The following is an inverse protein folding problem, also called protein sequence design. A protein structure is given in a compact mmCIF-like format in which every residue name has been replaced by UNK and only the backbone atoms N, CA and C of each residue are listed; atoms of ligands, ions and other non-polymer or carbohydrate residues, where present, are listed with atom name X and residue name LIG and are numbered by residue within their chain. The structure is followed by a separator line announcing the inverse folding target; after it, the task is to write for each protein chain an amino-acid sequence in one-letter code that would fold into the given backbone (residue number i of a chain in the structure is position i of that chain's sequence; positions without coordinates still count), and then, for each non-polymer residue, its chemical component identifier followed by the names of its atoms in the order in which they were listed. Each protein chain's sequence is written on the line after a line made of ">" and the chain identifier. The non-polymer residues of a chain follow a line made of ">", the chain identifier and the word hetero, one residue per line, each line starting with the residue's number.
data_IF_389063485351
#
_entry.id   IF_389063485351
#
_cell.length_a   1.000
_cell.length_b   1.000
_cell.length_c   1.000
_cell.angle_alpha   90.00
_cell.angle_beta   90.00
_cell.angle_gamma   90.00
#
_symmetry.space_group_name_H-M   'P 1'
#
loop_
_entity.id
_entity.type
_entity.pdbx_description
1 polymer ?
#
# COMPACT_ATOMS: atom_id res chain seq x y z
N UNK A 1 14.65 -10.08 0.26
CA UNK A 1 13.26 -9.96 -0.40
C UNK A 1 12.10 -9.84 0.06
N UNK A 2 12.06 -10.02 1.64
CA UNK A 2 10.92 -9.99 2.13
C UNK A 2 10.21 -8.14 2.23
N UNK A 3 11.03 -7.33 2.29
CA UNK A 3 11.31 -5.42 2.08
C UNK A 3 10.70 -5.78 0.68
N UNK A 4 11.57 -5.65 0.34
CA UNK A 4 11.56 -5.79 -1.69
C UNK A 4 9.63 -5.93 -2.01
N UNK A 5 9.20 -7.19 -1.47
CA UNK A 5 8.10 -7.44 -1.67
C UNK A 5 6.93 -6.63 -0.93
N UNK A 6 7.48 -5.53 0.08
CA UNK A 6 6.82 -4.78 0.91
C UNK A 6 6.54 -3.40 -0.49
N UNK A 7 7.63 -3.61 -1.29
CA UNK A 7 7.48 -2.23 -2.23
C UNK A 7 6.93 -2.58 -3.34
N UNK A 8 7.18 -3.45 -3.83
CA UNK A 8 6.73 -4.54 -4.57
C UNK A 8 4.98 -4.18 -4.89
N UNK A 9 4.39 -4.33 -3.76
CA UNK A 9 2.73 -4.52 -3.02
C UNK A 9 2.48 -2.87 -3.29
N UNK A 10 3.19 -2.13 -2.62
CA UNK A 10 2.76 -0.84 -3.18
C UNK A 10 2.76 -0.23 -4.38
N UNK A 11 3.65 -1.29 -5.20
CA UNK A 11 3.59 -0.68 -6.94
C UNK A 11 2.55 -1.54 -7.76
N UNK A 12 1.63 -2.31 -6.94
CA UNK A 12 0.65 -2.95 -7.00
C UNK A 12 -0.03 -2.53 -7.28
N UNK A 13 -0.44 -1.57 -5.67
CA UNK A 13 -1.71 -0.69 -5.22
C UNK A 13 -1.98 0.23 -6.47
N UNK A 14 -0.51 0.69 -6.75
CA UNK A 14 -0.44 1.85 -7.82
C UNK A 14 -0.91 1.41 -9.20
N UNK A 15 -0.09 -0.06 -9.79
CA UNK A 15 -0.98 -0.50 -10.78
C UNK A 15 -2.96 -0.82 -10.94
N UNK A 16 -2.86 -1.21 -9.86
CA UNK A 16 -4.29 -1.75 -9.03
C UNK A 16 -5.91 -0.64 -10.30
N UNK A 17 -4.91 0.74 -10.18
CA UNK A 17 -5.87 1.71 -10.82
C UNK A 17 -6.41 1.43 -12.33
N UNK A 18 -5.67 0.74 -12.83
CA UNK A 18 -6.04 0.27 -14.38
C UNK A 18 -7.22 -0.69 -14.04
N UNK A 19 -6.84 -1.40 -13.85
CA UNK A 19 -7.92 -2.54 -13.47
C UNK A 19 -9.09 -2.10 -13.05
N UNK A 20 -9.19 -1.74 -11.53
CA UNK A 20 -10.57 -0.73 -11.31
C UNK A 20 -10.88 0.36 -12.43
N UNK A 21 -10.79 1.19 -13.32
CA UNK A 21 -11.23 1.22 -14.33
C UNK A 21 -11.52 0.71 -15.71
N UNK A 22 -10.83 -0.51 -15.98
CA UNK A 22 -11.29 -1.38 -16.90
C UNK A 22 -12.34 -2.08 -16.52
N UNK A 23 -12.69 -2.68 -15.48
CA UNK A 23 -13.07 -3.31 -14.56
C UNK A 23 -14.55 -2.68 -13.94
N UNK A 24 -14.31 -1.89 -13.65
CA UNK A 24 -15.09 -0.67 -13.01
C UNK A 24 -15.27 -1.24 -11.74
N UNK A 25 -14.25 -1.65 -11.09
CA UNK A 25 -14.66 -1.99 -9.86
C UNK A 25 -14.34 -0.33 -8.74
N UNK A 26 -15.22 -0.56 -7.72
CA UNK A 26 -15.37 0.64 -6.41
C UNK A 26 -13.99 0.16 -6.02
N UNK A 27 -12.82 1.29 -6.59
CA UNK A 27 -11.38 1.05 -5.49
C UNK A 27 -11.18 2.26 -5.54
N UNK A 28 -10.64 2.35 -4.58
CA UNK A 28 -8.58 3.68 -4.10
C UNK A 28 -8.41 4.41 -5.32
N UNK A 29 -7.94 3.61 -6.40
CA UNK A 29 -7.27 4.79 -7.13
C UNK A 29 -8.21 4.89 -8.34
N UNK A 30 -9.17 4.99 -8.43
CA UNK A 30 -10.38 4.91 -9.68
C UNK A 30 -10.75 6.23 -8.70
N UNK A 31 -11.16 6.52 -7.45
CA UNK A 31 -11.69 7.59 -6.56
C UNK A 31 -10.74 8.54 -6.72
N UNK A 32 -9.61 9.30 -6.36
CA UNK A 32 -8.18 9.61 -6.45
C UNK A 32 -8.63 9.71 -8.22
N UNK A 33 -8.83 9.44 -9.28
CA UNK A 33 -8.78 10.03 -10.64
C UNK A 33 -10.46 11.00 -10.33
N UNK A 34 -11.20 10.36 -9.87
CA UNK A 34 -12.39 11.33 -10.20
C UNK A 34 -12.53 12.80 -9.14
N UNK A 35 -11.34 12.37 -8.09
CA UNK A 35 -11.31 13.40 -7.09
C UNK A 35 -10.76 14.53 -7.46
N UNK A 36 -9.55 14.05 -8.66
CA UNK A 36 -8.47 15.11 -9.35
C UNK A 36 -9.08 16.28 -10.50
N UNK A 37 -9.94 14.95 -11.42
CA UNK A 37 -11.23 15.44 -12.31
C UNK A 37 -11.78 16.54 -12.16
N UNK A 38 -12.85 15.91 -10.62
CA UNK A 38 -13.46 17.38 -9.83
C UNK A 38 -12.94 18.16 -9.16
N UNK A 39 -11.74 18.29 -9.16
CA UNK A 39 -11.14 19.23 -8.53
C UNK A 39 -10.94 19.25 -7.00
N UNK A 40 -11.81 18.31 -6.44
CA UNK A 40 -12.21 18.42 -4.67
C UNK A 40 -10.79 17.42 -4.10
N UNK A 41 -10.11 19.00 -3.92
CA UNK A 41 -8.86 18.67 -2.58
C UNK A 41 -9.09 17.75 -1.42
N UNK A 42 -10.52 17.94 -0.92
CA UNK A 42 -10.30 17.04 0.18
C UNK A 42 -10.74 15.56 0.13
N UNK A 43 -10.81 15.10 -0.93
CA UNK A 43 -11.36 13.71 -1.40
C UNK A 43 -10.38 13.19 -1.91
N UNK A 44 -9.07 14.00 -2.14
CA UNK A 44 -7.84 13.95 -2.92
C UNK A 44 -7.27 13.33 -2.05
N UNK A 45 -6.79 14.84 -0.80
CA UNK A 45 -6.35 14.12 0.30
C UNK A 45 -6.89 12.96 1.47
N UNK A 46 -7.90 13.19 1.52
CA UNK A 46 -8.59 11.71 2.24
C UNK A 46 -8.59 10.19 1.52
N UNK A 47 -8.17 10.56 0.01
CA UNK A 47 -7.89 9.13 -0.87
C UNK A 47 -6.24 9.07 -0.34
N UNK A 48 -5.79 9.48 -0.60
CA UNK A 48 -4.34 9.62 -0.31
C UNK A 48 -3.62 9.85 1.05
N UNK A 49 -4.35 10.06 2.24
CA UNK A 49 -4.36 9.68 3.51
C UNK A 49 -4.48 8.12 3.62
N UNK A 50 -5.11 7.82 2.93
CA UNK A 50 -6.10 6.05 2.77
C UNK A 50 -5.17 5.12 2.17
N UNK A 51 -4.06 5.72 1.22
CA UNK A 51 -3.36 4.71 0.31
C UNK A 51 -2.04 5.02 0.96
N UNK A 52 -1.66 5.93 2.01
CA UNK A 52 -0.82 6.51 2.70
C UNK A 52 -0.34 4.84 4.12
N UNK A 53 -2.01 5.33 5.11
CA UNK A 53 -2.11 4.45 5.79
C UNK A 53 -1.98 2.49 5.13
N UNK A 54 -2.51 2.67 4.10
CA UNK A 54 -2.46 0.82 3.74
C UNK A 54 -1.04 0.56 3.38
N UNK A 55 -0.21 1.29 3.00
CA UNK A 55 1.11 1.41 2.64
C UNK A 55 1.99 0.89 3.72
N UNK A 56 1.36 1.84 4.93
CA UNK A 56 2.12 1.54 6.45
C UNK A 56 1.53 0.45 6.77
N UNK A 57 0.99 -0.36 7.08
CA UNK A 57 0.10 -1.50 6.84
C UNK A 57 0.48 -2.62 6.51
N UNK A 58 0.70 -2.53 5.07
CA UNK A 58 1.59 -3.32 3.98
C UNK A 58 2.82 -3.68 4.32
N UNK A 59 3.95 -2.41 4.91
CA UNK A 59 4.64 -3.04 5.34
C UNK A 59 4.78 -2.99 6.56
N UNK A 60 4.05 -2.77 7.62
CA UNK A 60 4.05 -3.75 9.40
C UNK A 60 3.55 -4.94 8.77
N UNK A 61 2.62 -5.30 7.90
CA UNK A 61 2.56 -6.73 7.84
C UNK A 61 3.66 -7.50 7.02
N UNK A 62 4.39 -7.22 5.88
CA UNK A 62 5.68 -7.47 5.45
C UNK A 62 6.70 -7.46 6.86
N UNK A 63 6.85 -6.99 7.69
CA UNK A 63 8.11 -7.36 8.91
C UNK A 63 7.23 -7.73 9.76
N UNK A 64 5.73 -8.22 9.55
CA UNK A 64 5.47 -9.40 10.91
C UNK A 64 5.64 -10.59 10.26
N UNK A 65 5.59 -10.59 8.99
CA UNK A 65 5.85 -12.12 8.06
C UNK A 65 7.29 -12.26 8.01
N UNK A 66 7.98 -11.20 7.61
CA UNK A 66 9.50 -11.37 8.58
C UNK A 66 9.96 -12.04 9.76
N UNK A 67 9.14 -11.58 10.89
CA UNK A 67 9.64 -12.31 11.99
C UNK A 67 9.02 -13.54 12.51
N UNK A 68 7.90 -13.73 11.45
CA UNK A 68 7.30 -14.88 11.92
C UNK A 68 7.86 -15.95 10.78
N UNK A 69 8.35 -16.07 9.40
CA UNK A 69 9.26 -17.03 8.29
C UNK A 69 10.59 -16.46 8.89
N UNK A 70 11.28 -15.77 9.49
CA UNK A 70 12.55 -16.09 10.34
C UNK A 70 13.14 -15.84 11.40
N UNK A 71 12.40 -16.85 12.05
CA UNK A 71 13.21 -16.55 13.72
C UNK A 71 14.65 -16.53 14.03
N UNK A 72 15.74 -16.29 12.92
CA UNK A 72 16.71 -15.87 12.85
C UNK A 72 17.30 -14.62 13.38
N UNK A 73 16.23 -13.63 13.14
CA UNK A 73 16.19 -12.07 13.20
C UNK A 73 15.55 -12.11 15.06
N UNK A 74 16.37 -13.23 15.74
CA UNK A 74 16.78 -12.85 17.42
C UNK A 74 17.50 -12.02 17.93
N UNK A 75 16.90 -10.59 18.04
CA UNK A 75 17.85 -9.82 19.00
C UNK A 75 18.48 -10.14 19.95
N UNK A 76 19.98 -11.02 19.62
CA UNK A 76 20.49 -11.28 20.01
C UNK A 76 22.26 -10.86 19.57
N UNK A 77 22.63 -10.31 18.92
CA UNK A 77 23.70 -9.02 18.29
C UNK A 77 23.31 -7.85 18.52
N UNK A 78 22.99 -7.63 19.46
CA UNK A 78 23.31 -6.26 20.69
C UNK A 78 24.31 -6.85 21.58
N UNK A 79 25.63 -6.96 21.30
CA UNK A 79 26.47 -6.67 22.26
C UNK A 79 27.37 -5.51 21.96
#
# INVERSE_FOLDING_TARGET
>A
LITLLGFEFAGLLSGAFIAENFFNWPGLGRLILQAVTAQDIYLVMASLMMGAMMLILGNLLADLLLKAVDPRIRLKDLK
#
